data_IF_658421644809
#
_entry.id   IF_658421644809
#
_cell.length_a   1.000
_cell.length_b   1.000
_cell.length_c   1.000
_cell.angle_alpha   90.00
_cell.angle_beta   90.00
_cell.angle_gamma   90.00
#
_symmetry.space_group_name_H-M   'P 1'
#
loop_
_entity.id
_entity.type
_entity.pdbx_description
1 polymer ?
#
# COMPACT_ATOMS: atom_id res chain seq x y z
N UNK A 1 42.59 73.50 17.10
CA UNK A 1 41.33 73.28 17.85
C UNK A 1 40.59 72.59 16.88
N UNK A 2 40.70 72.84 15.61
CA UNK A 2 39.78 72.42 14.24
C UNK A 2 40.23 70.70 13.85
N UNK A 3 41.16 70.58 13.77
CA UNK A 3 41.37 69.20 12.96
C UNK A 3 41.29 67.90 14.22
N UNK A 4 41.27 68.02 15.47
CA UNK A 4 40.71 67.03 16.24
C UNK A 4 39.15 66.76 16.10
N UNK A 5 38.15 67.79 15.44
CA UNK A 5 36.91 67.37 15.57
C UNK A 5 36.59 66.99 14.04
N UNK A 6 37.55 67.16 12.91
CA UNK A 6 37.38 66.53 12.21
C UNK A 6 38.16 64.72 11.73
N UNK A 7 38.75 64.62 12.38
CA UNK A 7 39.55 62.91 13.03
C UNK A 7 38.27 62.35 13.46
N UNK A 8 37.95 63.00 14.62
CA UNK A 8 36.61 62.31 15.52
C UNK A 8 35.64 62.17 14.45
N UNK A 9 34.92 62.75 13.69
CA UNK A 9 33.42 62.70 12.91
C UNK A 9 33.90 61.77 11.61
N UNK A 10 35.64 61.68 11.77
CA UNK A 10 35.52 60.60 10.65
C UNK A 10 36.21 58.86 10.96
N UNK A 11 36.38 58.89 12.57
CA UNK A 11 35.96 57.61 13.11
C UNK A 11 34.63 57.22 13.35
N UNK A 12 33.64 58.21 14.05
CA UNK A 12 32.38 57.93 13.78
C UNK A 12 31.07 57.64 12.38
N UNK A 13 31.78 57.88 11.52
CA UNK A 13 31.23 57.87 10.33
C UNK A 13 31.71 56.17 10.11
N UNK A 14 33.51 56.28 10.23
CA UNK A 14 33.60 54.45 9.92
C UNK A 14 32.69 53.66 10.61
N UNK A 15 32.71 53.72 12.53
CA UNK A 15 31.60 53.11 12.84
C UNK A 15 30.55 53.19 12.79
N UNK A 16 29.49 53.93 12.08
CA UNK A 16 28.37 53.78 11.57
C UNK A 16 28.46 52.98 10.38
N UNK A 17 29.36 52.96 9.41
CA UNK A 17 29.55 52.01 8.39
C UNK A 17 29.77 50.61 8.75
N UNK A 18 30.74 50.28 9.67
CA UNK A 18 30.88 49.02 10.39
C UNK A 18 29.36 48.83 10.49
N UNK A 19 29.11 49.17 11.63
CA UNK A 19 27.40 48.62 12.27
C UNK A 19 26.68 48.36 10.92
N UNK A 20 26.50 49.31 10.45
CA UNK A 20 25.50 49.03 9.21
C UNK A 20 25.69 47.99 8.42
N UNK A 21 26.98 47.63 8.08
CA UNK A 21 27.82 46.32 7.43
C UNK A 21 27.59 45.16 8.22
N UNK A 22 27.79 45.03 9.87
CA UNK A 22 27.53 44.00 10.23
C UNK A 22 26.05 43.23 10.65
N UNK A 23 25.22 44.41 10.48
CA UNK A 23 24.06 44.32 10.88
C UNK A 23 23.33 44.09 9.77
N UNK A 24 23.65 44.55 8.02
CA UNK A 24 23.06 43.33 7.01
C UNK A 24 23.47 42.54 6.92
N UNK A 25 24.38 41.95 7.47
CA UNK A 25 24.94 40.63 7.53
C UNK A 25 24.57 39.95 7.80
N UNK A 26 24.10 40.35 9.20
CA UNK A 26 22.92 39.49 10.30
C UNK A 26 21.64 39.25 9.69
N UNK A 27 21.35 40.39 9.11
CA UNK A 27 20.04 40.15 8.41
C UNK A 27 19.71 39.22 7.29
N UNK A 28 20.76 39.46 6.60
CA UNK A 28 20.87 38.01 5.11
C UNK A 28 21.00 37.07 5.75
N UNK A 29 21.94 36.39 6.92
CA UNK A 29 21.85 35.35 7.59
C UNK A 29 20.81 34.71 7.91
N UNK A 30 19.74 35.69 8.71
CA UNK A 30 18.40 35.70 9.04
C UNK A 30 17.52 35.11 7.87
N UNK A 31 17.98 35.89 6.91
CA UNK A 31 16.87 35.29 6.43
C UNK A 31 17.20 34.07 4.85
N UNK A 32 18.86 34.20 5.16
CA UNK A 32 18.90 32.56 4.16
C UNK A 32 18.82 31.71 5.46
N UNK A 33 18.52 31.43 6.32
CA UNK A 33 17.90 30.58 7.46
C UNK A 33 16.51 30.19 7.74
N UNK A 34 16.15 31.56 7.53
CA UNK A 34 14.37 31.21 6.89
C UNK A 34 13.85 30.62 5.92
N UNK A 35 14.52 30.98 4.84
CA UNK A 35 14.59 30.59 3.58
C UNK A 35 14.49 29.29 3.59
N UNK A 36 15.77 28.73 3.81
CA UNK A 36 16.14 27.23 3.89
C UNK A 36 14.96 26.44 4.93
N UNK A 37 14.44 26.83 5.86
CA UNK A 37 13.24 26.17 6.73
C UNK A 37 12.06 25.96 6.01
N UNK A 38 11.89 27.09 5.09
CA UNK A 38 10.84 27.05 4.41
C UNK A 38 10.74 26.33 3.02
N UNK A 39 11.96 26.12 2.44
CA UNK A 39 12.12 25.36 0.94
C UNK A 39 12.27 24.18 2.00
N UNK A 40 12.75 23.04 2.76
CA UNK A 40 12.86 22.27 3.45
C UNK A 40 11.31 21.70 4.05
N UNK A 41 10.56 22.79 4.34
CA UNK A 41 8.97 22.51 4.73
C UNK A 41 7.92 22.26 3.87
N UNK A 42 8.04 22.45 2.37
CA UNK A 42 7.81 22.71 1.21
C UNK A 42 7.83 21.16 0.70
N UNK A 43 9.29 21.02 0.59
CA UNK A 43 9.79 20.12 0.11
C UNK A 43 9.39 18.36 1.05
N UNK A 44 8.96 18.60 2.14
CA UNK A 44 8.46 17.52 3.29
C UNK A 44 6.91 17.21 3.01
N UNK A 45 6.36 18.53 2.83
CA UNK A 45 4.73 18.48 2.29
C UNK A 45 4.54 17.94 1.12
N UNK A 46 4.91 18.21 -0.22
CA UNK A 46 5.10 17.67 -1.37
C UNK A 46 5.47 16.13 -1.40
N UNK A 47 6.44 15.63 -0.74
CA UNK A 47 6.90 14.56 -0.10
C UNK A 47 5.30 13.63 0.24
N UNK A 48 4.99 14.17 1.43
CA UNK A 48 3.85 13.97 2.16
C UNK A 48 2.76 13.71 1.22
N UNK A 49 2.30 14.78 0.13
CA UNK A 49 1.09 15.26 -0.26
C UNK A 49 1.54 13.66 -1.21
N UNK A 50 3.04 13.52 -2.08
CA UNK A 50 2.82 12.49 -2.81
C UNK A 50 2.62 10.98 -2.57
N UNK A 51 3.10 10.80 -1.22
CA UNK A 51 3.00 9.20 -0.18
C UNK A 51 1.34 9.09 -0.21
N UNK A 52 0.79 10.25 -0.11
CA UNK A 52 -0.72 9.83 0.50
C UNK A 52 -1.74 9.78 -0.98
N UNK A 53 -0.96 10.50 -2.03
CA UNK A 53 -1.55 10.14 -3.41
C UNK A 53 -1.11 8.49 -3.70
N UNK A 54 -0.28 8.20 -3.54
CA UNK A 54 0.17 6.82 -3.82
C UNK A 54 -0.65 5.79 -2.70
N UNK A 55 -0.72 6.43 -1.20
CA UNK A 55 -1.41 5.31 -0.68
C UNK A 55 -3.26 4.98 -1.21
N UNK A 56 -3.55 6.48 -1.54
CA UNK A 56 -5.06 6.30 -1.48
C UNK A 56 -4.98 5.86 -3.09
N UNK A 57 -4.05 5.56 -4.08
CA UNK A 57 -4.48 4.78 -5.28
C UNK A 57 -4.03 3.12 -4.88
N UNK A 58 -3.26 3.02 -4.07
CA UNK A 58 -3.21 1.91 -3.68
C UNK A 58 -4.61 1.31 -3.32
N UNK A 59 -4.86 2.24 -1.81
CA UNK A 59 -6.37 1.37 -1.14
C UNK A 59 -7.47 1.24 -2.48
N UNK A 60 -7.45 2.51 -2.96
CA UNK A 60 -8.41 2.43 -4.34
C UNK A 60 -8.40 0.88 -4.97
N UNK A 61 -7.18 0.53 -5.37
CA UNK A 61 -6.89 -0.96 -6.02
C UNK A 61 -7.04 -1.71 -5.20
N UNK A 62 -7.03 -2.16 -4.36
CA UNK A 62 -7.05 -3.21 -3.15
C UNK A 62 -8.61 -3.25 -2.47
N UNK A 63 -9.40 -1.91 -2.93
CA UNK A 63 -10.89 -1.75 -2.88
C UNK A 63 -11.60 -2.14 -3.95
N UNK A 64 -11.03 -2.33 -5.17
CA UNK A 64 -11.30 -2.40 -6.30
C UNK A 64 -11.24 -3.86 -6.44
N UNK A 65 -10.21 -4.17 -6.11
CA UNK A 65 -10.05 -5.63 -6.36
C UNK A 65 -10.30 -6.55 -5.50
N UNK A 66 -11.01 -6.33 -4.93
CA UNK A 66 -11.95 -7.16 -3.93
C UNK A 66 -13.33 -7.74 -4.07
N UNK A 67 -13.58 -6.66 -4.58
CA UNK A 67 -15.10 -7.10 -5.87
C UNK A 67 -14.88 -7.82 -7.07
N UNK A 68 -13.54 -7.72 -7.15
CA UNK A 68 -13.52 -8.42 -8.79
C UNK A 68 -12.79 -9.87 -8.78
N UNK A 69 -12.13 -10.12 -7.41
CA UNK A 69 -12.03 -11.49 -7.05
C UNK A 69 -12.88 -12.22 -6.43
N UNK A 70 -14.31 -11.25 -5.61
CA UNK A 70 -15.48 -12.09 -5.48
C UNK A 70 -16.32 -12.43 -6.48
N UNK A 71 -16.51 -12.07 -7.45
CA UNK A 71 -17.16 -12.19 -8.98
C UNK A 71 -16.38 -12.82 -9.73
N UNK A 72 -15.22 -12.86 -9.43
CA UNK A 72 -14.40 -14.38 -9.90
C UNK A 72 -14.44 -15.81 -9.55
N UNK A 73 -14.37 -15.71 -7.85
CA UNK A 73 -14.83 -16.49 -7.31
C UNK A 73 -16.06 -17.23 -7.63
N UNK A 74 -17.16 -16.88 -7.64
CA UNK A 74 -18.44 -16.80 -7.79
C UNK A 74 -18.42 -17.52 -9.06
N UNK A 75 -17.99 -16.86 -10.15
CA UNK A 75 -17.70 -17.31 -11.77
C UNK A 75 -17.02 -18.77 -11.68
N UNK A 76 -15.80 -18.97 -11.45
CA UNK A 76 -15.51 -20.35 -11.27
C UNK A 76 -15.94 -21.09 -10.53
N UNK A 77 -16.94 -21.17 -9.20
CA UNK A 77 -17.35 -21.80 -8.14
C UNK A 77 -18.34 -22.55 -9.12
N UNK A 78 -19.74 -21.47 -9.85
CA UNK A 78 -20.67 -21.88 -10.81
C UNK A 78 -20.35 -23.13 -11.43
N UNK A 79 -19.41 -22.46 -12.45
CA UNK A 79 -18.91 -23.57 -13.42
C UNK A 79 -17.83 -24.60 -12.91
N UNK A 80 -17.36 -24.94 -11.74
CA UNK A 80 -17.63 -26.05 -10.64
C UNK A 80 -18.63 -26.76 -10.91
N UNK A 81 -19.69 -26.42 -10.33
CA UNK A 81 -21.07 -26.84 -9.47
C UNK A 81 -21.65 -27.67 -11.05
N UNK A 82 -21.35 -27.07 -12.37
CA UNK A 82 -22.00 -27.27 -13.69
C UNK A 82 -21.26 -28.36 -13.95
N UNK A 83 -19.93 -28.30 -13.31
CA UNK A 83 -19.14 -29.71 -14.39
C UNK A 83 -19.17 -30.81 -13.68
N UNK A 84 -19.51 -30.18 -11.88
CA UNK A 84 -19.49 -31.62 -10.82
C UNK A 84 -21.42 -31.94 -11.05
N UNK A 85 -22.53 -31.15 -11.86
CA UNK A 85 -23.59 -31.51 -11.82
C UNK A 85 -23.85 -32.46 -13.31
N UNK A 86 -22.83 -32.46 -14.47
CA UNK A 86 -22.21 -33.08 -15.09
C UNK A 86 -22.30 -33.83 -14.97
N UNK A 87 -21.01 -34.32 -14.32
CA UNK A 87 -20.31 -35.83 -14.11
C UNK A 87 -21.08 -36.42 -13.65
N UNK A 88 -22.07 -36.23 -12.36
CA UNK A 88 -23.20 -36.60 -11.77
C UNK A 88 -24.13 -37.57 -12.60
N UNK A 89 -24.51 -36.55 -13.61
CA UNK A 89 -25.61 -36.92 -14.50
C UNK A 89 -25.11 -38.29 -15.48
N UNK A 90 -23.70 -38.00 -15.75
CA UNK A 90 -23.28 -38.74 -16.36
C UNK A 90 -22.81 -40.00 -15.59
N UNK A 91 -22.60 -40.54 -14.83
CA UNK A 91 -22.46 -41.35 -14.02
C UNK A 91 -23.25 -42.05 -12.83
N UNK A 92 -24.40 -41.49 -12.30
CA UNK A 92 -25.49 -41.91 -11.95
C UNK A 92 -25.70 -43.14 -12.01
N UNK A 93 -26.77 -43.34 -13.26
CA UNK A 93 -26.71 -44.37 -13.37
C UNK A 93 -26.24 -45.75 -13.79
N UNK A 94 -24.32 -45.69 -14.15
CA UNK A 94 -23.34 -46.52 -14.26
C UNK A 94 -23.26 -47.32 -12.41
N UNK A 95 -23.20 -46.10 -11.70
CA UNK A 95 -22.90 -46.00 -10.29
C UNK A 95 -23.62 -47.00 -9.44
N UNK A 96 -25.21 -46.82 -9.47
CA UNK A 96 -26.72 -47.25 -8.99
C UNK A 96 -26.39 -48.77 -9.82
N UNK A 97 -26.30 -48.93 -10.82
CA UNK A 97 -26.73 -49.95 -11.76
C UNK A 97 -25.09 -51.15 -10.98
N UNK A 98 -23.92 -50.59 -10.76
CA UNK A 98 -23.05 -51.29 -10.18
C UNK A 98 -23.18 -51.71 -8.61
N UNK A 99 -23.94 -50.79 -7.87
CA UNK A 99 -24.69 -51.06 -6.56
C UNK A 99 -25.61 -52.13 -6.65
N UNK A 100 -26.59 -51.85 -7.07
CA UNK A 100 -27.68 -52.70 -7.62
C UNK A 100 -26.96 -54.43 -7.62
N UNK A 101 -26.16 -54.72 -8.80
CA UNK A 101 -26.10 -55.63 -9.16
C UNK A 101 -24.74 -56.81 -8.25
N UNK A 102 -24.09 -55.71 -6.86
CA UNK A 102 -23.32 -56.12 -5.74
C UNK A 102 -24.36 -56.75 -4.74
N UNK A 103 -25.65 -55.63 -4.85
CA UNK A 103 -26.36 -56.29 -3.35
C UNK A 103 -27.25 -57.41 -3.64
N UNK A 104 -27.62 -57.58 -5.12
CA UNK A 104 -28.75 -58.56 -5.59
C UNK A 104 -27.46 -59.84 -5.81
N UNK A 105 -26.38 -59.64 -5.95
CA UNK A 105 -25.46 -60.72 -6.15
C UNK A 105 -24.82 -61.59 -4.62
N UNK A 106 -25.83 -62.01 -4.03
CA UNK A 106 -25.62 -63.29 -2.76
C UNK A 106 -25.12 -64.29 -2.96
N UNK A 107 -24.12 -64.46 -2.34
CA UNK A 107 -22.75 -65.64 -2.49
C UNK A 107 -23.09 -66.10 -0.81
N UNK A 108 -23.34 -67.22 -1.29
CA UNK A 108 -23.63 -68.20 0.34
C UNK A 108 -22.34 -68.40 0.29
N UNK A 109 -21.70 -68.50 1.46
CA UNK A 109 -20.65 -68.79 1.63
C UNK A 109 -20.66 -69.78 2.96
N UNK A 110 -20.23 -70.46 3.23
CA UNK A 110 -19.91 -71.47 4.41
C UNK A 110 -19.30 -70.87 5.49
N UNK A 111 -19.57 -70.51 7.06
CA UNK A 111 -18.20 -70.14 7.29
C UNK A 111 -16.72 -70.95 7.35
N UNK A 112 -15.87 -70.11 7.33
CA UNK A 112 -14.55 -71.34 6.93
C UNK A 112 -14.49 -72.38 8.16
N UNK A 113 -14.63 -72.13 9.29
CA UNK A 113 -14.61 -72.76 10.56
C UNK A 113 -15.98 -73.96 10.44
N UNK A 114 -16.55 -74.57 9.75
CA UNK A 114 -17.86 -74.87 9.59
C UNK A 114 -16.84 -76.45 9.62
N UNK A 115 -17.32 -77.18 10.72
CA UNK A 115 -17.23 -78.96 10.50
C UNK A 115 -18.52 -79.52 10.24
N UNK A 116 -18.92 -80.46 9.34
CA UNK A 116 -19.87 -81.57 9.47
C UNK A 116 -19.87 -82.35 10.69
#
# INVERSE_FOLDING_TARGET
MASQNTAIQQLLNAEKRAAEKVSEARKRKGKRLKQAKEEAQNEIEGYKQERERQYRQHEQQILGSKGDMESKIDQTTHVKMQELEQNMAANKEKAMQRLLMLVCDIKPELHENYRA
#
